data_IF_227177914683
#
_entry.id   IF_227177914683
#
_cell.length_a   1.000
_cell.length_b   1.000
_cell.length_c   1.000
_cell.angle_alpha   90.00
_cell.angle_beta   90.00
_cell.angle_gamma   90.00
#
_symmetry.space_group_name_H-M   'P 1'
#
loop_
_entity.id
_entity.type
_entity.pdbx_description
1 polymer ?
#
# COMPACT_ATOMS: atom_id res chain seq x y z
N UNK A 1 -18.88 -39.54 -31.43
CA UNK A 1 -19.36 -38.66 -30.79
C UNK A 1 -18.28 -38.90 -29.73
N UNK A 2 -17.31 -38.13 -29.22
CA UNK A 2 -16.99 -38.07 -28.15
C UNK A 2 -16.24 -36.97 -27.96
N UNK A 3 -16.77 -35.78 -26.64
CA UNK A 3 -16.06 -34.37 -26.49
C UNK A 3 -14.57 -34.20 -26.32
N UNK A 4 -14.42 -33.27 -27.76
CA UNK A 4 -12.90 -32.70 -27.36
C UNK A 4 -12.65 -31.97 -26.36
N UNK A 5 -12.09 -32.22 -25.03
CA UNK A 5 -11.82 -31.18 -24.22
C UNK A 5 -10.83 -30.24 -24.95
N UNK A 6 -11.24 -28.87 -24.81
CA UNK A 6 -10.44 -27.76 -25.48
C UNK A 6 -9.61 -26.89 -24.65
N UNK A 7 -9.79 -27.76 -23.62
CA UNK A 7 -8.84 -27.00 -22.31
C UNK A 7 -7.58 -26.98 -22.11
N UNK A 8 -6.89 -28.17 -22.72
CA UNK A 8 -5.50 -28.46 -22.86
C UNK A 8 -4.60 -28.31 -23.67
N UNK A 9 -5.18 -27.65 -24.18
CA UNK A 9 -4.29 -26.95 -25.66
C UNK A 9 -3.85 -25.28 -25.02
N UNK A 10 -4.34 -24.35 -24.22
CA UNK A 10 -3.98 -22.95 -23.71
C UNK A 10 -2.62 -23.51 -22.77
N UNK A 11 -2.40 -23.84 -22.43
CA UNK A 11 -1.11 -24.08 -21.20
C UNK A 11 0.30 -24.71 -22.20
N UNK A 12 0.53 -24.44 -22.69
CA UNK A 12 1.72 -25.69 -23.63
C UNK A 12 2.70 -24.66 -22.92
N UNK A 13 2.91 -25.27 -22.01
CA UNK A 13 3.97 -25.09 -20.77
C UNK A 13 5.89 -25.10 -21.60
N UNK A 14 5.76 -24.51 -22.86
CA UNK A 14 7.10 -23.51 -23.25
C UNK A 14 8.09 -23.71 -22.40
N UNK A 15 8.91 -24.28 -21.49
CA UNK A 15 10.09 -23.72 -21.19
C UNK A 15 11.33 -23.98 -22.25
N UNK A 16 11.64 -23.15 -23.33
CA UNK A 16 12.74 -23.66 -24.10
C UNK A 16 14.06 -22.86 -23.33
N UNK A 17 14.56 -24.19 -22.67
CA UNK A 17 15.85 -24.37 -22.61
C UNK A 17 16.65 -22.97 -22.31
N UNK A 18 16.92 -22.41 -20.81
CA UNK A 18 17.74 -21.86 -20.45
C UNK A 18 18.98 -22.11 -20.70
N UNK A 19 19.66 -22.69 -21.31
CA UNK A 19 20.94 -23.23 -21.69
C UNK A 19 21.36 -22.57 -23.02
N UNK A 20 20.38 -23.20 -23.95
CA UNK A 20 20.54 -22.44 -25.34
C UNK A 20 20.55 -21.09 -25.21
N UNK A 21 19.54 -20.21 -24.76
CA UNK A 21 19.65 -18.63 -24.54
C UNK A 21 20.78 -18.34 -23.77
N UNK A 22 21.12 -18.71 -22.85
CA UNK A 22 22.86 -18.17 -22.45
C UNK A 22 23.38 -18.85 -23.54
N UNK A 23 24.04 -19.78 -23.87
CA UNK A 23 24.71 -20.20 -24.82
C UNK A 23 24.72 -19.08 -26.25
N UNK A 24 23.59 -19.07 -27.11
CA UNK A 24 23.27 -17.91 -27.74
C UNK A 24 24.18 -15.78 -27.17
N UNK A 25 23.36 -15.60 -26.00
CA UNK A 25 23.94 -14.62 -25.20
C UNK A 25 25.49 -14.56 -25.54
N UNK A 26 26.22 -15.37 -24.73
CA UNK A 26 27.78 -16.22 -24.40
C UNK A 26 28.52 -15.99 -25.56
N UNK A 27 27.56 -16.55 -26.80
CA UNK A 27 28.39 -15.98 -28.31
C UNK A 27 28.31 -14.35 -28.89
N UNK A 28 27.14 -14.52 -28.94
CA UNK A 28 26.69 -12.98 -29.35
C UNK A 28 28.40 -11.87 -28.34
N UNK A 29 27.82 -11.66 -27.03
CA UNK A 29 28.94 -10.92 -26.58
C UNK A 29 30.52 -11.25 -26.67
N UNK A 30 30.74 -12.48 -26.92
CA UNK A 30 32.13 -12.95 -27.15
C UNK A 30 32.91 -12.65 -28.55
N UNK A 31 31.17 -12.50 -29.81
CA UNK A 31 31.79 -12.26 -30.88
C UNK A 31 31.73 -10.87 -30.96
N UNK A 32 30.93 -10.06 -30.18
CA UNK A 32 30.84 -8.40 -30.37
C UNK A 32 32.48 -8.01 -29.78
N UNK A 33 32.84 -8.73 -28.40
CA UNK A 33 34.15 -8.38 -28.26
C UNK A 33 35.32 -8.44 -28.94
N UNK A 34 35.35 -9.93 -29.50
CA UNK A 34 36.22 -9.80 -30.71
C UNK A 34 36.22 -8.53 -31.56
N UNK A 35 35.31 -8.15 -31.96
CA UNK A 35 35.16 -7.23 -33.30
C UNK A 35 35.09 -5.41 -32.60
N UNK A 36 34.04 -5.36 -31.47
CA UNK A 36 34.46 -4.22 -31.15
C UNK A 36 35.17 -4.26 -29.52
N UNK A 37 35.44 -5.17 -28.91
CA UNK A 37 36.55 -5.38 -27.17
C UNK A 37 38.03 -4.13 -27.82
N UNK A 38 38.10 -3.83 -26.44
CA UNK A 38 39.17 -3.20 -26.09
C UNK A 38 40.63 -3.85 -26.57
N UNK A 39 40.55 -5.39 -26.57
CA UNK A 39 41.20 -6.17 -26.79
C UNK A 39 41.44 -6.54 -28.50
N UNK A 40 40.28 -6.12 -29.47
CA UNK A 40 40.35 -6.03 -30.79
C UNK A 40 41.58 -5.46 -31.09
N UNK A 41 42.75 -6.68 -31.95
CA UNK A 41 43.80 -5.49 -32.85
C UNK A 41 44.17 -4.57 -33.62
N UNK A 42 42.42 -4.49 -34.17
CA UNK A 42 42.43 -3.85 -35.19
C UNK A 42 42.28 -2.09 -33.79
N UNK A 43 41.23 -1.84 -32.95
CA UNK A 43 41.17 -1.38 -32.08
C UNK A 43 42.58 -0.55 -31.55
N UNK A 44 43.28 -1.76 -30.78
CA UNK A 44 44.58 -1.64 -30.35
C UNK A 44 45.60 -0.37 -31.35
N UNK A 45 45.43 -1.22 -32.61
CA UNK A 45 46.11 -0.01 -33.48
C UNK A 45 45.79 1.41 -33.82
N UNK A 46 44.73 1.49 -33.79
CA UNK A 46 43.90 2.66 -34.27
C UNK A 46 44.26 3.81 -33.09
N UNK A 47 43.84 3.03 -31.73
CA UNK A 47 44.16 3.79 -30.72
C UNK A 47 45.88 4.53 -30.43
N UNK A 48 46.41 3.84 -30.57
CA UNK A 48 48.19 4.18 -30.37
C UNK A 48 48.61 5.64 -31.13
N UNK A 49 47.41 5.75 -32.97
CA UNK A 49 47.29 6.78 -33.45
C UNK A 49 46.58 7.71 -33.18
N UNK A 50 45.08 7.72 -32.94
CA UNK A 50 44.69 8.74 -32.87
C UNK A 50 44.31 8.48 -31.01
N UNK A 51 44.74 10.37 -30.50
CA UNK A 51 44.66 10.86 -28.97
C UNK A 51 42.75 10.61 -28.66
N UNK A 52 41.82 11.22 -29.39
CA UNK A 52 41.00 11.63 -29.27
C UNK A 52 39.94 10.17 -28.91
N UNK A 53 40.42 9.04 -29.52
CA UNK A 53 40.20 7.78 -28.80
C UNK A 53 41.08 7.07 -27.90
N UNK A 54 41.78 7.69 -27.07
CA UNK A 54 42.89 7.56 -26.57
C UNK A 54 42.23 8.28 -25.39
N UNK A 55 41.68 9.26 -25.19
CA UNK A 55 41.17 10.15 -24.48
C UNK A 55 39.84 9.37 -24.10
N UNK A 56 38.81 9.02 -25.17
CA UNK A 56 37.60 8.32 -24.60
C UNK A 56 38.00 7.02 -24.29
N UNK A 57 39.13 6.21 -24.33
CA UNK A 57 39.28 5.09 -23.55
C UNK A 57 39.39 5.15 -22.41
N UNK A 58 41.00 6.02 -21.84
CA UNK A 58 41.05 6.36 -20.69
C UNK A 58 39.75 6.37 -19.86
N UNK A 59 38.80 7.36 -20.57
CA UNK A 59 37.71 8.09 -19.50
C UNK A 59 36.82 6.95 -19.31
N UNK A 60 36.52 5.83 -20.10
CA UNK A 60 35.91 4.39 -20.06
C UNK A 60 36.57 3.70 -18.47
N UNK A 61 37.86 3.56 -19.12
CA UNK A 61 38.57 2.62 -18.17
C UNK A 61 38.53 3.17 -16.51
N UNK A 62 38.14 4.60 -16.61
CA UNK A 62 38.34 5.51 -15.03
C UNK A 62 36.54 5.14 -14.39
N UNK A 63 35.91 5.21 -15.23
CA UNK A 63 34.24 4.96 -15.11
C UNK A 63 34.30 3.48 -14.74
N UNK A 64 34.77 2.53 -15.84
CA UNK A 64 34.82 0.70 -15.17
C UNK A 64 35.63 0.66 -13.96
N UNK A 65 36.75 1.61 -13.79
CA UNK A 65 37.44 1.30 -12.34
C UNK A 65 36.41 1.91 -10.85
N UNK A 66 35.67 3.01 -11.23
CA UNK A 66 35.08 3.65 -10.25
C UNK A 66 33.38 2.93 -10.16
N UNK A 67 33.14 2.22 -11.23
CA UNK A 67 32.23 1.31 -10.93
C UNK A 67 32.52 0.00 -10.59
N UNK A 68 34.15 -0.64 -10.73
CA UNK A 68 34.69 -1.68 -9.77
C UNK A 68 35.02 -1.76 -8.43
N UNK A 69 35.36 0.00 -7.91
CA UNK A 69 35.35 0.43 -6.86
C UNK A 69 33.96 0.22 -5.92
N UNK A 70 33.03 1.07 -6.60
CA UNK A 70 31.60 0.93 -6.39
C UNK A 70 31.62 -0.25 -5.81
N UNK A 71 31.05 -1.22 -6.24
CA UNK A 71 30.72 -2.58 -6.68
C UNK A 71 31.72 -3.64 -5.24
N UNK A 72 32.84 -3.23 -5.10
CA UNK A 72 33.18 -3.54 -4.25
C UNK A 72 33.49 -3.28 -3.07
N UNK A 73 32.55 -2.10 -2.46
CA UNK A 73 32.28 -1.71 -1.52
C UNK A 73 30.95 -2.80 -1.08
N UNK A 74 30.65 -2.93 0.40
CA UNK A 74 29.80 -3.76 0.66
C UNK A 74 28.38 -2.76 0.50
N UNK A 75 27.95 -2.66 -0.54
CA UNK A 75 26.58 -2.13 -0.50
C UNK A 75 25.25 -2.58 0.22
N UNK A 76 24.97 -1.88 0.41
CA UNK A 76 23.53 -2.62 1.21
C UNK A 76 23.00 -3.21 0.73
N UNK A 77 22.61 -4.54 0.68
CA UNK A 77 21.61 -5.78 0.04
C UNK A 77 20.54 -5.15 -0.98
N UNK A 78 20.23 -4.03 -0.38
CA UNK A 78 18.47 -3.18 -0.43
C UNK A 78 18.55 -2.37 -1.75
N UNK A 79 20.09 -2.31 -2.74
CA UNK A 79 20.37 -1.09 -3.58
C UNK A 79 19.82 -1.92 -5.24
N UNK A 80 19.94 -3.53 -5.18
CA UNK A 80 18.94 -3.84 -6.27
C UNK A 80 17.56 -3.77 -6.07
N UNK A 81 17.12 -3.78 -4.95
CA UNK A 81 15.37 -3.55 -4.86
C UNK A 81 15.43 -2.33 -5.33
N UNK A 82 16.24 -1.28 -4.50
CA UNK A 82 15.67 0.17 -4.49
C UNK A 82 15.92 0.29 -6.24
N UNK A 83 16.60 0.19 -7.09
CA UNK A 83 17.03 0.12 -8.26
C UNK A 83 15.99 -0.54 -8.93
N UNK A 84 15.38 -1.88 -9.02
CA UNK A 84 14.15 -1.66 -9.48
C UNK A 84 13.11 -1.45 -8.84
N UNK A 85 12.70 -1.25 -7.59
CA UNK A 85 11.70 -0.22 -7.67
C UNK A 85 11.46 1.12 -8.24
N UNK A 86 12.22 1.65 -8.35
CA UNK A 86 12.73 2.73 -8.76
C UNK A 86 12.36 2.61 -10.77
N UNK A 87 13.00 1.57 -11.01
CA UNK A 87 12.94 1.04 -12.39
C UNK A 87 11.10 0.99 -12.92
N UNK A 88 10.37 0.19 -11.75
CA UNK A 88 9.26 -0.47 -12.05
C UNK A 88 8.08 0.99 -11.63
N UNK A 89 8.81 1.83 -10.52
CA UNK A 89 7.66 3.30 -10.60
C UNK A 89 7.99 3.76 -11.76
N UNK A 90 8.75 3.94 -12.33
CA UNK A 90 8.95 4.91 -14.16
C UNK A 90 8.09 4.18 -14.66
N UNK A 91 8.20 2.93 -14.71
CA UNK A 91 7.56 2.22 -16.13
C UNK A 91 6.06 2.05 -15.67
N UNK A 92 5.76 2.30 -14.49
CA UNK A 92 4.32 2.74 -13.76
C UNK A 92 3.51 3.62 -14.45
N UNK A 93 4.68 4.68 -13.96
CA UNK A 93 3.99 5.99 -14.59
C UNK A 93 4.16 6.67 -16.15
N UNK A 94 4.86 5.84 -16.72
CA UNK A 94 5.13 5.55 -18.35
C UNK A 94 3.29 4.81 -18.81
N UNK A 95 3.04 3.99 -17.93
CA UNK A 95 2.40 2.97 -18.36
C UNK A 95 0.78 4.13 -18.05
N UNK A 96 0.70 4.56 -16.93
CA UNK A 96 -1.00 5.77 -16.53
C UNK A 96 -0.61 6.75 -17.34
N UNK A 97 0.84 7.13 -17.98
CA UNK A 97 0.59 8.36 -19.30
C UNK A 97 0.27 7.34 -20.52
N UNK A 98 0.35 6.55 -20.66
CA UNK A 98 0.31 5.69 -22.00
C UNK A 98 -1.37 6.64 -22.93
N UNK A 99 -1.40 6.55 -23.87
CA UNK A 99 -2.65 7.24 -24.57
C UNK A 99 -3.94 6.61 -24.54
N UNK A 100 -3.57 4.93 -24.25
CA UNK A 100 -4.79 3.98 -24.01
C UNK A 100 -5.20 3.94 -22.29
N UNK A 101 -4.51 4.44 -21.77
CA UNK A 101 -4.43 4.22 -20.03
C UNK A 101 -5.40 6.10 -20.07
N UNK A 102 -5.06 7.05 -20.59
CA UNK A 102 -6.02 8.25 -20.94
C UNK A 102 -7.76 7.96 -21.53
N UNK A 103 -7.49 7.51 -22.59
CA UNK A 103 -9.08 6.26 -23.13
C UNK A 103 -9.71 5.59 -22.30
N UNK A 104 -8.85 5.20 -21.06
CA UNK A 104 -9.50 4.38 -20.03
C UNK A 104 -10.06 5.24 -19.18
N UNK A 105 -8.89 6.35 -18.49
CA UNK A 105 -10.04 7.25 -17.68
C UNK A 105 -11.18 8.25 -18.24
N UNK A 106 -11.16 8.41 -19.68
CA UNK A 106 -12.45 8.71 -20.18
C UNK A 106 -13.52 8.01 -20.60
N UNK A 107 -13.01 6.55 -20.39
CA UNK A 107 -14.37 5.60 -20.48
C UNK A 107 -14.58 5.34 -19.25
N UNK A 108 -14.00 5.53 -17.80
CA UNK A 108 -14.04 5.62 -16.72
C UNK A 108 -15.93 6.14 -16.31
N UNK A 109 -16.33 5.49 -15.63
CA UNK A 109 -18.14 6.10 -15.32
C UNK A 109 -17.76 6.72 -14.04
N UNK A 110 -18.21 7.87 -13.99
CA UNK A 110 -17.97 8.74 -12.60
C UNK A 110 -19.04 7.86 -11.28
N UNK A 111 -18.06 8.23 -10.02
CA UNK A 111 -18.34 7.34 -9.22
C UNK A 111 -19.76 7.98 -8.95
N UNK A 112 -20.63 7.03 -8.49
CA UNK A 112 -22.22 7.27 -8.23
C UNK A 112 -21.86 7.80 -6.79
N UNK A 113 -22.97 9.13 -6.90
CA UNK A 113 -23.08 10.08 -5.55
C UNK A 113 -23.03 9.09 -4.34
N UNK A 114 -23.85 7.67 -4.61
CA UNK A 114 -24.01 6.96 -3.65
C UNK A 114 -22.74 6.11 -3.06
N UNK A 115 -21.96 5.87 -4.25
CA UNK A 115 -20.64 5.44 -3.51
C UNK A 115 -19.75 6.08 -2.74
N UNK A 116 -19.63 7.63 -3.45
CA UNK A 116 -19.30 8.87 -2.72
C UNK A 116 -19.36 9.04 -1.23
N UNK A 117 -21.00 9.06 -1.14
CA UNK A 117 -21.40 8.91 0.36
C UNK A 117 -21.31 8.00 1.17
N UNK A 118 -21.19 6.96 0.33
CA UNK A 118 -21.01 5.42 0.98
C UNK A 118 -19.72 5.18 2.38
N UNK A 119 -18.94 5.98 1.88
CA UNK A 119 -17.65 6.15 2.73
C UNK A 119 -17.36 6.96 3.71
N UNK A 120 -18.25 7.80 3.76
CA UNK A 120 -18.79 8.20 5.11
C UNK A 120 -19.98 7.53 5.70
N UNK A 121 -20.57 6.49 5.62
CA UNK A 121 -21.46 6.08 6.38
C UNK A 121 -21.06 4.95 7.44
N UNK A 122 -20.00 4.56 7.58
CA UNK A 122 -19.53 3.90 8.55
C UNK A 122 -19.31 4.75 9.78
N UNK A 123 -18.50 6.06 9.84
CA UNK A 123 -17.98 7.07 10.24
C UNK A 123 -19.64 7.30 10.99
N UNK A 124 -20.58 8.27 10.02
CA UNK A 124 -21.66 8.62 10.80
C UNK A 124 -21.97 7.25 11.70
N UNK A 125 -22.22 6.07 11.47
CA UNK A 125 -22.99 4.80 12.50
C UNK A 125 -22.42 5.39 13.85
N UNK A 126 -20.79 5.07 13.34
CA UNK A 126 -19.91 4.58 14.79
C UNK A 126 -20.29 6.30 15.80
N UNK A 127 -20.17 7.26 14.99
CA UNK A 127 -20.46 8.45 16.19
C UNK A 127 -22.04 8.74 16.27
N UNK A 128 -23.20 8.20 15.79
CA UNK A 128 -24.44 7.92 16.20
C UNK A 128 -24.46 7.07 16.68
N UNK A 129 -23.65 5.95 17.38
CA UNK A 129 -23.91 4.83 18.76
C UNK A 129 -23.30 5.27 19.37
N UNK A 130 -21.61 6.03 19.18
CA UNK A 130 -21.33 6.73 20.27
C UNK A 130 -22.00 7.61 21.28
N UNK A 131 -23.10 8.67 20.38
CA UNK A 131 -23.91 9.40 20.79
C UNK A 131 -25.30 9.09 21.49
N UNK A 132 -25.77 7.66 20.96
CA UNK A 132 -26.24 6.48 21.94
C UNK A 132 -26.47 6.02 22.88
N UNK A 133 -25.03 5.97 23.18
CA UNK A 133 -24.51 5.36 24.78
C UNK A 133 -24.62 6.33 25.26
N UNK A 134 -23.86 7.55 25.14
CA UNK A 134 -23.67 8.82 25.90
C UNK A 134 -25.33 9.12 25.99
N UNK A 135 -26.62 9.10 25.41
CA UNK A 135 -28.09 9.57 25.84
C UNK A 135 -28.36 8.56 26.85
N UNK A 136 -27.75 7.08 26.27
CA UNK A 136 -28.49 6.27 27.42
C UNK A 136 -27.95 6.17 28.70
N UNK A 137 -26.87 6.34 28.51
CA UNK A 137 -25.74 6.51 29.94
C UNK A 137 -26.55 7.72 31.08
N UNK A 138 -26.35 9.10 30.06
CA UNK A 138 -26.83 10.10 30.97
C UNK A 138 -29.05 10.02 31.33
N UNK A 139 -29.60 9.16 30.52
CA UNK A 139 -30.83 9.09 30.90
C UNK A 139 -31.10 7.91 32.05
N UNK A 140 -30.14 7.12 31.82
CA UNK A 140 -30.04 6.00 33.03
C UNK A 140 -29.82 6.32 34.29
N UNK A 141 -28.50 7.26 34.31
CA UNK A 141 -28.58 7.93 35.67
C UNK A 141 -29.78 9.21 36.11
N UNK A 142 -30.20 9.72 35.47
CA UNK A 142 -31.02 10.70 35.67
C UNK A 142 -32.15 10.09 36.28
N UNK A 143 -32.39 8.59 35.95
CA UNK A 143 -33.85 8.04 35.96
C UNK A 143 -33.27 7.19 37.45
N UNK A 144 -32.43 6.91 37.47
CA UNK A 144 -31.34 6.68 38.83
C UNK A 144 -31.56 7.16 39.96
N UNK A 145 -31.38 8.42 39.94
CA UNK A 145 -31.33 9.48 41.04
C UNK A 145 -32.64 10.15 41.17
N UNK A 146 -33.26 10.02 40.42
CA UNK A 146 -34.97 10.10 40.55
C UNK A 146 -36.05 9.28 41.37
N UNK A 147 -35.65 7.99 41.06
CA UNK A 147 -36.22 6.58 41.68
C UNK A 147 -35.33 6.36 42.87
N UNK A 148 -34.07 6.96 43.20
CA UNK A 148 -33.33 6.60 44.46
C UNK A 148 -34.20 7.72 45.67
N UNK A 149 -34.39 9.12 44.73
CA UNK A 149 -34.94 10.16 45.41
C UNK A 149 -36.12 10.07 45.90
N UNK A 150 -37.02 9.33 45.21
CA UNK A 150 -38.57 8.97 45.65
C UNK A 150 -38.55 7.75 46.23
N UNK A 151 -37.59 6.35 46.44
CA UNK A 151 -37.76 5.45 46.86
C UNK A 151 -37.19 5.90 48.62
N UNK A 152 -35.84 7.01 48.71
CA UNK A 152 -35.46 8.00 49.55
C UNK A 152 -36.72 8.28 50.79
N UNK A 153 -37.32 9.19 50.02
CA UNK A 153 -38.45 9.95 50.80
C UNK A 153 -39.65 9.20 51.30
N UNK A 154 -39.51 7.85 50.53
CA UNK A 154 -40.86 7.03 50.74
C UNK A 154 -40.13 6.38 51.84
N UNK A 155 -39.10 5.60 52.05
CA UNK A 155 -38.62 5.14 52.82
C UNK A 155 -38.34 5.92 54.52
N UNK A 156 -38.25 7.60 54.53
CA UNK A 156 -38.31 8.22 55.21
C UNK A 156 -39.64 8.70 55.93
N UNK A 157 -40.36 8.54 55.27
CA UNK A 157 -41.81 8.88 55.30
C UNK A 157 -42.22 7.62 56.34
N UNK A 158 -41.86 6.34 55.73
CA UNK A 158 -42.36 5.34 56.59
C UNK A 158 -41.68 5.67 57.73
N UNK A 159 -40.79 5.80 58.05
CA UNK A 159 -39.75 6.49 58.92
C UNK A 159 -40.39 7.02 60.39
N UNK A 160 -40.35 8.11 59.43
CA UNK A 160 -40.95 8.94 60.47
C UNK A 160 -42.48 8.14 60.76
N UNK A 161 -43.34 8.12 59.97
CA UNK A 161 -44.98 7.49 60.15
C UNK A 161 -44.88 6.80 61.63
N UNK A 162 -43.99 5.49 61.28
CA UNK A 162 -43.55 4.25 62.25
C UNK A 162 -43.26 4.51 63.85
N UNK A 163 -42.34 5.90 63.98
CA UNK A 163 -41.38 6.23 65.21
C UNK A 163 -42.19 7.66 65.89
N UNK A 164 -43.40 8.35 65.42
CA UNK A 164 -43.66 9.67 65.27
C UNK A 164 -44.73 10.27 65.48
N UNK A 165 -45.53 9.33 64.41
CA UNK A 165 -46.65 9.24 64.17
C UNK A 165 -47.34 10.04 63.02
N UNK A 166 -48.48 10.08 62.47
CA UNK A 166 -48.82 10.52 61.03
C UNK A 166 -48.81 11.87 60.92
N UNK A 167 -49.18 12.53 61.98
CA UNK A 167 -49.79 14.00 61.68
C UNK A 167 -48.10 14.72 60.98
N UNK A 168 -47.10 14.52 62.08
CA UNK A 168 -45.74 15.00 61.58
C UNK A 168 -44.91 14.66 60.60
N UNK A 169 -45.52 13.23 59.98
CA UNK A 169 -44.79 12.71 58.42
C UNK A 169 -45.67 13.81 57.19
N UNK A 170 -46.89 14.09 57.47
CA UNK A 170 -47.87 15.06 56.29
C UNK A 170 -47.32 16.22 56.85
N UNK A 171 -47.05 16.96 57.69
CA UNK A 171 -46.45 18.86 58.13
C UNK A 171 -45.35 18.60 57.10
N UNK A 172 -44.55 17.32 57.52
CA UNK A 172 -42.40 17.89 57.28
C UNK A 172 -42.47 17.60 55.95
N UNK A 173 -43.52 16.75 54.81
CA UNK A 173 -43.09 16.74 53.67
C UNK A 173 -44.06 16.70 52.78
N UNK A 174 -45.26 17.55 53.36
CA UNK A 174 -46.23 18.23 52.05
C UNK A 174 -46.32 19.45 52.37
N UNK A 175 -45.66 20.28 53.12
CA UNK A 175 -45.45 21.85 53.52
C UNK A 175 -45.19 21.95 52.32
#
# INVERSE_FOLDING_TARGET
MKPVNLLERLFCNSKPSADRCRRTRQWFTTALSRRLGPEAGWVRRHVAVCPRCRKRLAGLRNVEMALSLVRSQPHSLDLLSRANAHAIKMLQHGLRQAPKARELERSRPEPSLVEQFGQYRHSAVNVAACIAILLLTRAGVFGSLDKARTGGQKAVRQYYASHVGNDLAEEVFDG
#
